data_IF_162501055230
#
_entry.id   IF_162501055230
#
_cell.length_a   1.000
_cell.length_b   1.000
_cell.length_c   1.000
_cell.angle_alpha   90.00
_cell.angle_beta   90.00
_cell.angle_gamma   90.00
#
_symmetry.space_group_name_H-M   'P 1'
#
loop_
_entity.id
_entity.type
_entity.pdbx_description
1 polymer ?
#
# COMPACT_ATOMS: atom_id res chain seq x y z
N UNK A 1 7.59 -20.28 23.63
CA UNK A 1 8.44 -20.86 22.79
C UNK A 1 8.54 -21.43 21.85
N UNK A 2 9.26 -21.34 20.42
CA UNK A 2 8.98 -22.03 19.26
C UNK A 2 8.21 -21.63 18.10
N UNK A 3 8.73 -21.14 17.37
CA UNK A 3 10.08 -20.62 16.64
C UNK A 3 9.62 -19.98 15.25
N UNK A 4 10.47 -18.72 14.84
CA UNK A 4 10.08 -18.02 13.91
C UNK A 4 10.76 -18.87 12.54
N UNK A 5 10.52 -19.01 11.87
CA UNK A 5 10.96 -19.66 10.28
C UNK A 5 10.60 -18.59 9.15
N UNK A 6 12.13 -17.78 9.26
CA UNK A 6 12.65 -17.30 7.91
C UNK A 6 13.37 -18.37 7.18
N UNK A 7 12.52 -18.11 5.99
CA UNK A 7 12.74 -18.63 4.77
C UNK A 7 13.61 -18.19 3.66
N UNK A 8 14.85 -18.45 3.53
CA UNK A 8 15.96 -17.78 2.49
C UNK A 8 15.74 -17.63 1.40
N UNK A 9 16.08 -16.45 0.83
CA UNK A 9 16.72 -15.89 -0.27
C UNK A 9 17.95 -17.31 -0.68
N UNK A 10 16.83 -17.97 -2.15
CA UNK A 10 18.05 -18.92 -2.75
C UNK A 10 18.42 -17.46 -3.89
N UNK A 11 19.67 -17.20 -4.11
CA UNK A 11 20.23 -16.46 -4.78
C UNK A 11 21.28 -17.77 -5.77
N UNK A 12 20.92 -17.51 -7.22
CA UNK A 12 21.33 -18.55 -8.32
C UNK A 12 21.06 -18.51 -9.43
N UNK A 13 22.11 -18.40 -10.42
CA UNK A 13 23.27 -18.34 -10.89
C UNK A 13 23.64 -17.59 -11.82
N UNK A 14 25.06 -17.09 -11.83
CA UNK A 14 25.34 -16.64 -13.20
C UNK A 14 26.16 -17.84 -13.94
N UNK A 15 25.75 -17.98 -15.10
CA UNK A 15 26.60 -19.17 -15.89
C UNK A 15 26.78 -17.53 -17.52
N UNK A 16 28.14 -17.61 -17.33
CA UNK A 16 28.53 -16.32 -18.92
C UNK A 16 28.79 -17.40 -19.90
N UNK A 17 28.25 -17.21 -20.79
CA UNK A 17 28.62 -17.56 -22.32
C UNK A 17 28.91 -16.09 -23.15
N UNK A 18 30.23 -16.26 -23.86
CA UNK A 18 30.52 -15.49 -24.66
C UNK A 18 30.32 -16.06 -26.08
N UNK A 19 29.70 -15.51 -26.63
CA UNK A 19 29.28 -15.44 -28.13
C UNK A 19 27.91 -14.71 -28.37
N UNK A 20 28.38 -13.92 -29.37
CA UNK A 20 26.82 -13.23 -30.18
C UNK A 20 26.33 -12.46 -29.36
N UNK A 21 26.33 -11.77 -28.43
CA UNK A 21 25.24 -11.54 -27.33
C UNK A 21 24.81 -9.72 -27.60
N UNK A 22 24.91 -9.21 -28.10
CA UNK A 22 24.61 -7.79 -28.65
C UNK A 22 22.98 -7.59 -28.90
N UNK A 23 22.25 -8.33 -29.40
CA UNK A 23 20.91 -8.40 -29.75
C UNK A 23 19.85 -9.12 -28.84
N UNK A 24 20.21 -10.24 -28.33
CA UNK A 24 19.46 -10.82 -27.69
C UNK A 24 19.45 -10.49 -26.23
N UNK A 25 20.14 -9.94 -25.62
CA UNK A 25 20.43 -9.17 -24.33
C UNK A 25 19.50 -8.13 -24.02
N UNK A 26 19.72 -7.62 -24.96
CA UNK A 26 19.27 -5.99 -25.03
C UNK A 26 17.20 -6.43 -25.04
N UNK A 27 17.28 -7.16 -26.23
CA UNK A 27 15.64 -7.63 -26.35
C UNK A 27 14.85 -8.47 -24.94
N UNK A 28 15.48 -9.23 -24.43
CA UNK A 28 15.64 -9.59 -22.67
C UNK A 28 15.01 -8.40 -21.74
N UNK A 29 16.17 -7.40 -22.00
CA UNK A 29 16.04 -6.20 -20.58
C UNK A 29 14.60 -5.37 -21.03
N UNK A 30 14.12 -5.24 -21.81
CA UNK A 30 12.84 -4.42 -22.20
C UNK A 30 12.00 -5.59 -22.16
N UNK A 31 11.81 -6.79 -22.07
CA UNK A 31 10.44 -7.40 -21.74
C UNK A 31 10.78 -7.53 -20.26
N UNK A 32 11.55 -7.44 -19.58
CA UNK A 32 11.85 -7.57 -18.03
C UNK A 32 11.25 -6.45 -17.03
N UNK A 33 11.80 -5.31 -18.22
CA UNK A 33 11.26 -4.06 -17.53
C UNK A 33 10.14 -3.39 -17.95
N UNK A 34 9.40 -3.85 -18.79
CA UNK A 34 7.80 -4.15 -18.94
C UNK A 34 6.99 -4.85 -17.83
N UNK A 35 7.78 -6.32 -17.91
CA UNK A 35 6.77 -7.21 -17.27
C UNK A 35 7.06 -6.78 -15.19
N UNK A 36 7.87 -5.73 -15.35
CA UNK A 36 8.34 -5.40 -13.90
C UNK A 36 7.38 -4.15 -13.50
N UNK A 37 7.33 -3.36 -14.78
CA UNK A 37 6.43 -1.78 -14.69
C UNK A 37 4.88 -2.86 -14.48
N UNK A 38 4.57 -3.82 -15.37
CA UNK A 38 3.08 -4.40 -15.04
C UNK A 38 3.04 -4.90 -13.63
N UNK A 39 3.50 -5.08 -13.33
CA UNK A 39 3.65 -6.43 -11.98
C UNK A 39 3.52 -4.98 -10.85
N UNK A 40 4.22 -4.04 -10.87
CA UNK A 40 4.36 -2.97 -9.95
C UNK A 40 3.10 -2.53 -9.96
N UNK A 41 3.10 -1.80 -11.20
CA UNK A 41 1.45 -1.25 -11.13
C UNK A 41 0.24 -1.60 -10.86
N UNK A 42 0.48 -3.13 -11.17
CA UNK A 42 -1.31 -3.85 -10.79
C UNK A 42 -0.92 -4.18 -9.28
N UNK A 43 0.44 -4.06 -8.31
CA UNK A 43 0.30 -4.38 -6.97
C UNK A 43 -0.09 -3.02 -6.19
N UNK A 44 0.33 -1.72 -6.71
CA UNK A 44 0.28 -0.69 -6.02
C UNK A 44 -1.18 -0.48 -6.26
N UNK A 45 -1.94 -0.34 -7.41
CA UNK A 45 -2.77 0.17 -7.98
C UNK A 45 -4.16 -0.71 -7.05
N UNK A 46 -4.03 -2.19 -7.27
CA UNK A 46 -4.72 -2.85 -6.59
C UNK A 46 -4.84 -2.45 -4.88
N UNK A 47 -3.72 -2.40 -4.61
CA UNK A 47 -3.19 -2.12 -2.74
C UNK A 47 -3.96 -0.74 -2.50
N UNK A 48 -3.73 0.28 -3.32
CA UNK A 48 -4.58 1.56 -3.48
C UNK A 48 -6.18 1.37 -3.14
N UNK A 49 -6.88 0.41 -4.22
CA UNK A 49 -7.89 0.04 -3.93
C UNK A 49 -8.85 0.08 -2.67
N UNK A 50 -8.06 -1.96 -2.20
CA UNK A 50 -8.20 -2.07 -1.48
C UNK A 50 -8.25 -1.47 -0.26
N UNK A 51 -7.09 -0.57 -0.19
CA UNK A 51 -7.17 0.47 1.43
C UNK A 51 -8.18 1.46 1.35
N UNK A 52 -9.00 1.85 0.47
CA UNK A 52 -9.64 2.37 0.26
C UNK A 52 -11.03 1.87 0.52
N UNK A 53 -11.30 0.79 0.22
CA UNK A 53 -12.16 0.21 0.49
C UNK A 53 -12.46 -0.11 1.73
N UNK A 54 -11.34 -0.69 2.50
CA UNK A 54 -10.46 -0.99 4.12
C UNK A 54 -11.27 0.04 4.70
N UNK A 55 -10.83 1.16 4.44
CA UNK A 55 -10.84 2.65 5.15
C UNK A 55 -12.54 2.79 5.57
N UNK A 56 -13.36 2.79 4.28
CA UNK A 56 -14.68 3.47 4.30
C UNK A 56 -14.99 2.09 4.96
N UNK A 57 -15.08 0.67 5.11
CA UNK A 57 -15.43 -0.65 5.84
C UNK A 57 -15.40 -0.34 7.35
N UNK A 58 -14.15 0.47 7.59
CA UNK A 58 -13.79 0.49 9.42
C UNK A 58 -14.58 1.48 9.22
N UNK A 59 -14.58 2.65 8.75
CA UNK A 59 -15.64 3.67 9.09
C UNK A 59 -17.34 3.31 9.54
N UNK A 60 -17.40 2.85 8.01
CA UNK A 60 -18.88 2.01 8.41
C UNK A 60 -19.38 1.46 9.71
N UNK A 61 -18.19 0.36 10.01
CA UNK A 61 -18.06 -0.56 10.91
C UNK A 61 -18.25 0.06 12.20
N UNK A 62 -17.46 0.94 12.42
CA UNK A 62 -17.62 1.68 13.68
C UNK A 62 -19.05 2.50 14.08
N UNK A 63 -19.06 3.41 12.84
CA UNK A 63 -20.50 4.24 12.51
C UNK A 63 -21.59 3.54 13.27
N UNK A 64 -21.51 2.15 13.01
CA UNK A 64 -23.10 0.93 12.82
C UNK A 64 -22.90 1.19 14.83
N UNK A 65 -21.64 0.46 15.45
CA UNK A 65 -21.30 0.31 16.70
C UNK A 65 -22.21 1.65 17.55
N UNK A 66 -21.38 2.25 17.25
CA UNK A 66 -21.69 4.25 18.03
C UNK A 66 -23.03 3.34 18.05
N UNK A 67 -23.91 4.45 16.75
CA UNK A 67 -25.31 4.37 16.71
C UNK A 67 -26.18 3.03 17.43
N UNK A 68 -25.89 2.19 17.37
CA UNK A 68 -26.42 0.66 17.97
C UNK A 68 -26.06 0.90 19.60
N UNK A 69 -25.27 1.74 20.17
CA UNK A 69 -25.15 1.55 21.77
C UNK A 69 -25.64 2.74 21.97
N UNK A 70 -25.21 3.86 21.75
CA UNK A 70 -26.03 5.08 21.84
C UNK A 70 -27.36 5.02 21.87
N UNK A 71 -28.20 3.70 21.06
CA UNK A 71 -29.43 3.83 21.28
C UNK A 71 -30.20 3.05 22.07
N UNK A 72 -28.91 2.06 22.64
CA UNK A 72 -29.16 1.30 24.26
C UNK A 72 -28.88 2.21 25.67
N UNK A 73 -28.03 2.65 25.53
CA UNK A 73 -27.29 3.27 26.82
C UNK A 73 -27.11 5.15 26.50
N UNK A 74 -27.82 5.77 27.37
CA UNK A 74 -28.04 7.00 27.12
C UNK A 74 -26.87 8.17 27.53
N UNK A 75 -25.93 7.40 28.28
CA UNK A 75 -24.58 7.44 29.08
C UNK A 75 -23.33 7.74 28.04
N UNK A 76 -23.60 7.22 26.88
CA UNK A 76 -22.75 7.05 25.43
C UNK A 76 -22.50 8.39 25.02
N UNK A 77 -21.44 9.46 24.85
CA UNK A 77 -21.54 10.71 24.44
C UNK A 77 -22.25 10.96 23.04
N UNK A 78 -22.62 11.64 22.73
CA UNK A 78 -22.69 12.22 21.82
C UNK A 78 -22.13 11.50 20.42
N UNK A 79 -23.09 11.14 19.43
CA UNK A 79 -22.95 10.39 17.92
C UNK A 79 -22.07 11.29 17.32
N UNK A 80 -22.30 12.49 17.35
CA UNK A 80 -21.01 13.63 16.92
C UNK A 80 -19.91 13.51 17.15
N UNK A 81 -19.18 13.54 18.37
CA UNK A 81 -18.22 13.73 19.22
C UNK A 81 -17.69 12.79 18.76
N UNK A 82 -18.42 11.52 18.84
CA UNK A 82 -17.49 10.00 18.55
C UNK A 82 -17.11 9.78 16.80
N UNK A 83 -17.72 10.17 16.20
CA UNK A 83 -17.73 10.23 14.83
C UNK A 83 -16.35 11.14 14.34
N UNK A 84 -15.94 12.13 15.67
CA UNK A 84 -15.19 13.12 15.58
C UNK A 84 -14.11 12.46 16.22
N UNK A 85 -14.18 11.46 17.13
CA UNK A 85 -12.76 10.90 17.77
C UNK A 85 -12.33 10.00 16.76
N UNK A 86 -13.16 8.71 15.94
CA UNK A 86 -13.40 8.11 14.84
C UNK A 86 -12.15 8.74 13.74
N UNK A 87 -12.32 9.55 13.29
CA UNK A 87 -12.17 10.57 12.39
C UNK A 87 -10.66 10.68 12.69
N UNK A 88 -10.97 11.27 14.08
CA UNK A 88 -8.90 12.02 14.30
C UNK A 88 -8.12 10.57 14.44
N UNK A 89 -8.63 9.27 14.06
CA UNK A 89 -8.52 7.94 14.54
C UNK A 89 -7.30 7.69 12.97
N UNK A 90 -8.65 8.11 12.32
CA UNK A 90 -8.48 7.55 10.99
C UNK A 90 -7.34 8.62 10.04
N UNK A 91 -7.77 9.54 10.53
CA UNK A 91 -6.80 11.07 9.60
C UNK A 91 -5.25 10.27 9.45
N UNK A 92 -4.15 10.16 10.70
CA UNK A 92 -3.02 9.08 9.80
C UNK A 92 -3.09 8.28 8.70
N UNK A 93 -3.99 7.16 8.74
CA UNK A 93 -4.29 6.40 7.38
C UNK A 93 -4.75 7.38 6.34
N UNK A 94 -5.21 7.92 6.25
CA UNK A 94 -5.84 8.57 5.47
C UNK A 94 -4.51 9.30 4.36
N UNK A 95 -3.61 10.03 5.41
CA UNK A 95 -2.47 10.53 5.03
C UNK A 95 -1.46 9.82 4.52
N UNK A 96 -1.12 8.50 4.86
CA UNK A 96 -0.09 7.83 4.34
C UNK A 96 -0.95 7.10 3.39
N UNK A 97 -2.22 6.80 2.84
CA UNK A 97 -2.74 6.48 1.57
C UNK A 97 -2.57 7.65 0.38
N UNK A 98 -2.80 9.30 0.85
CA UNK A 98 -2.66 9.93 0.01
C UNK A 98 -1.16 10.25 -0.62
N UNK A 99 0.00 10.02 0.38
CA UNK A 99 1.37 10.11 0.01
C UNK A 99 1.16 8.80 -0.86
N UNK A 100 1.13 7.68 -0.28
CA UNK A 100 1.08 6.31 -1.57
C UNK A 100 0.39 6.86 -2.70
N UNK A 101 -0.69 7.48 -2.80
CA UNK A 101 -1.40 7.79 -4.40
C UNK A 101 -0.19 8.72 -5.32
N UNK A 102 0.72 9.88 -4.17
CA UNK A 102 0.85 10.79 -5.15
C UNK A 102 2.35 10.30 -5.57
N UNK A 103 2.92 9.37 -5.21
CA UNK A 103 3.85 8.10 -5.59
C UNK A 103 3.28 7.18 -7.34
N UNK A 104 2.54 6.90 -6.82
CA UNK A 104 1.83 6.53 -7.96
C UNK A 104 1.62 6.87 -9.06
N UNK A 105 0.89 8.21 -8.60
CA UNK A 105 0.85 9.08 -9.62
C UNK A 105 2.22 10.06 -10.57
N UNK A 106 2.54 10.20 -9.80
CA UNK A 106 4.14 9.88 -10.04
C UNK A 106 5.07 9.28 -10.64
N UNK A 107 4.88 7.96 -10.60
CA UNK A 107 5.59 6.81 -11.34
C UNK A 107 4.82 6.61 -12.57
N UNK A 108 3.36 6.54 -12.42
CA UNK A 108 2.79 6.77 -14.00
C UNK A 108 3.18 7.80 -15.08
N UNK A 109 3.40 8.85 -14.82
CA UNK A 109 4.44 9.66 -15.78
C UNK A 109 5.83 9.30 -16.02
N UNK A 110 6.46 8.90 -14.99
CA UNK A 110 7.91 8.21 -15.26
C UNK A 110 7.82 7.20 -16.22
N UNK A 111 6.66 5.89 -16.17
CA UNK A 111 6.64 4.99 -17.05
C UNK A 111 6.29 5.21 -18.34
N UNK A 112 5.49 6.48 -18.79
CA UNK A 112 5.29 7.02 -20.13
C UNK A 112 6.60 6.97 -20.68
N UNK A 113 7.81 7.87 -19.78
CA UNK A 113 8.87 8.50 -20.24
C UNK A 113 9.53 6.89 -20.66
N UNK A 114 9.42 5.94 -19.97
CA UNK A 114 10.36 4.66 -19.80
C UNK A 114 9.95 4.03 -20.82
N UNK A 115 8.26 4.00 -21.64
CA UNK A 115 8.09 3.32 -22.23
C UNK A 115 8.68 3.34 -23.73
N UNK A 116 9.15 4.22 -24.49
CA UNK A 116 10.09 4.32 -25.43
C UNK A 116 11.90 4.39 -25.72
N UNK A 117 12.60 4.11 -24.15
CA UNK A 117 13.96 3.47 -23.86
C UNK A 117 13.99 2.01 -23.17
N UNK A 118 12.71 1.13 -23.16
CA UNK A 118 12.67 0.01 -22.27
C UNK A 118 14.14 -0.60 -23.24
N UNK A 119 14.93 -0.97 -23.77
CA UNK A 119 15.76 -1.82 -24.31
C UNK A 119 17.04 -1.04 -24.12
N UNK A 120 17.10 0.12 -23.63
CA UNK A 120 18.70 1.33 -23.04
C UNK A 120 19.50 0.70 -21.58
N UNK A 121 20.22 0.20 -22.38
CA UNK A 121 21.34 -0.93 -20.81
C UNK A 121 21.05 0.49 -19.74
N UNK A 122 21.16 1.49 -19.23
CA UNK A 122 21.01 2.26 -18.65
C UNK A 122 20.28 2.95 -18.77
N UNK A 123 19.11 3.10 -17.68
CA UNK A 123 17.61 3.89 -17.63
C UNK A 123 17.05 4.23 -16.05
N UNK A 124 18.00 5.39 -15.63
CA UNK A 124 17.87 5.39 -14.22
C UNK A 124 16.23 6.07 -13.91
N UNK A 125 16.09 6.35 -14.96
CA UNK A 125 14.17 6.62 -14.67
C UNK A 125 13.53 5.36 -13.92
N UNK A 126 13.84 4.05 -15.07
CA UNK A 126 13.23 2.92 -13.97
C UNK A 126 13.59 2.41 -12.57
N UNK A 127 14.90 3.01 -12.54
CA UNK A 127 15.19 3.07 -11.06
C UNK A 127 14.31 3.76 -10.32
N UNK A 128 14.37 4.94 -10.29
CA UNK A 128 13.42 5.65 -9.74
C UNK A 128 11.70 5.26 -9.73
N UNK A 129 11.35 4.38 -10.99
CA UNK A 129 9.80 4.26 -11.19
C UNK A 129 9.79 2.93 -9.91
N UNK A 130 10.84 1.71 -10.27
CA UNK A 130 10.78 0.90 -8.76
C UNK A 130 10.91 1.03 -7.47
N UNK A 131 11.53 2.57 -7.29
CA UNK A 131 11.75 3.01 -5.96
C UNK A 131 10.69 3.65 -5.42
N UNK A 132 10.19 4.41 -6.06
CA UNK A 132 8.83 5.26 -5.81
C UNK A 132 7.37 3.91 -5.70
N UNK A 133 7.60 2.80 -6.16
CA UNK A 133 6.40 1.95 -6.61
C UNK A 133 6.19 1.33 -5.35
N UNK A 134 7.85 0.62 -5.27
CA UNK A 134 8.07 0.41 -3.49
C UNK A 134 7.53 0.54 -2.53
N UNK A 135 8.10 2.08 -2.85
CA UNK A 135 7.53 2.93 -1.63
C UNK A 135 6.32 3.25 -1.62
N UNK A 136 5.36 2.99 -2.51
CA UNK A 136 4.30 3.19 -2.27
C UNK A 136 3.35 2.02 -2.00
N UNK A 137 3.63 1.08 -2.41
CA UNK A 137 3.32 -0.40 -1.57
C UNK A 137 4.21 -0.56 -0.08
N UNK A 138 4.69 -0.31 -0.07
CA UNK A 138 5.52 -0.06 1.59
C UNK A 138 4.02 0.76 2.29
N UNK A 139 4.14 2.09 1.99
CA UNK A 139 2.84 3.13 2.64
C UNK A 139 1.85 2.58 2.82
N UNK A 140 1.00 1.92 1.42
CA UNK A 140 0.27 1.00 1.46
C UNK A 140 -0.11 -0.15 2.73
N UNK A 141 0.81 -0.61 2.95
CA UNK A 141 0.88 -1.66 4.10
C UNK A 141 0.81 -1.15 5.33
N UNK A 142 1.44 -0.07 5.50
CA UNK A 142 1.87 0.48 6.47
C UNK A 142 0.37 1.20 7.19
N UNK A 143 -0.58 2.26 6.09
CA UNK A 143 -1.95 2.21 6.24
C UNK A 143 -2.79 1.34 6.94
N UNK A 144 -2.85 -0.27 6.44
CA UNK A 144 -3.72 -0.89 6.64
C UNK A 144 -3.56 -1.45 7.90
N UNK A 145 -1.79 -1.14 7.91
CA UNK A 145 -1.73 -1.69 9.57
C UNK A 145 -2.46 -0.98 10.49
N UNK A 146 -2.03 0.56 10.54
CA UNK A 146 -2.67 1.76 11.02
C UNK A 146 -4.06 1.86 11.30
N UNK A 147 -4.24 1.54 9.87
CA UNK A 147 -6.01 1.86 9.99
C UNK A 147 -7.03 0.33 10.88
N UNK A 148 -6.31 -1.07 11.14
CA UNK A 148 -6.73 -1.76 12.32
C UNK A 148 -6.06 -1.47 13.77
N UNK A 149 -5.11 -1.00 13.58
CA UNK A 149 -4.60 -0.38 15.14
C UNK A 149 -5.98 1.20 15.79
N UNK A 150 -6.03 1.61 14.53
CA UNK A 150 -7.00 2.91 14.76
C UNK A 150 -8.19 2.35 15.29
N UNK A 151 -8.81 1.42 14.44
CA UNK A 151 -10.26 1.06 14.91
C UNK A 151 -10.36 0.12 15.88
N UNK A 152 -9.34 -0.32 16.42
CA UNK A 152 -9.48 -1.52 17.39
C UNK A 152 -8.87 -0.32 18.48
N UNK A 153 -8.24 0.71 18.52
CA UNK A 153 -8.28 2.29 19.67
C UNK A 153 -9.36 2.15 19.86
N UNK A 154 -9.90 2.96 18.88
CA UNK A 154 -11.41 3.62 18.98
C UNK A 154 -12.67 2.85 19.35
N UNK A 155 -12.30 1.53 19.30
CA UNK A 155 -13.52 0.45 19.93
C UNK A 155 -13.47 0.46 21.44
N UNK A 156 -11.89 0.68 21.68
CA UNK A 156 -11.75 0.09 23.26
C UNK A 156 -11.73 1.31 24.11
N UNK A 157 -11.79 2.77 23.43
CA UNK A 157 -12.25 4.10 23.98
C UNK A 157 -13.59 4.14 24.27
N UNK A 158 -14.44 3.47 22.86
CA UNK A 158 -15.66 3.54 22.98
C UNK A 158 -16.57 2.51 24.03
N UNK A 159 -16.23 1.43 24.51
CA UNK A 159 -16.53 0.50 25.39
C UNK A 159 -16.48 1.13 26.72
N UNK A 160 -15.22 2.07 26.88
CA UNK A 160 -15.07 2.39 28.67
C UNK A 160 -16.48 4.08 28.61
N UNK A 161 -16.71 4.09 27.62
CA UNK A 161 -17.56 5.35 27.98
C UNK A 161 -19.47 4.24 27.90
N UNK A 162 -19.17 3.16 27.46
CA UNK A 162 -20.73 2.45 27.58
C UNK A 162 -20.80 1.67 29.55
N UNK A 163 -19.51 1.77 30.20
CA UNK A 163 -19.49 1.61 31.11
C UNK A 163 -19.58 2.20 32.59
#
# INVERSE_FOLDING_TARGET
>A
MKKILFSLLVLAFFTVSCGGEGTKKDADLGKQRKQTIASLDKEVSEGITQLEKDIKDAIQWNLKQVKADTEKNKNVGDEATLKVELMKKIRPVQKIQDEAKALYEESKEIAKSIESKLDESDLPEFDKYKENMTTASGKIKEASANLKAASDEFQKDFKKLGN
#
